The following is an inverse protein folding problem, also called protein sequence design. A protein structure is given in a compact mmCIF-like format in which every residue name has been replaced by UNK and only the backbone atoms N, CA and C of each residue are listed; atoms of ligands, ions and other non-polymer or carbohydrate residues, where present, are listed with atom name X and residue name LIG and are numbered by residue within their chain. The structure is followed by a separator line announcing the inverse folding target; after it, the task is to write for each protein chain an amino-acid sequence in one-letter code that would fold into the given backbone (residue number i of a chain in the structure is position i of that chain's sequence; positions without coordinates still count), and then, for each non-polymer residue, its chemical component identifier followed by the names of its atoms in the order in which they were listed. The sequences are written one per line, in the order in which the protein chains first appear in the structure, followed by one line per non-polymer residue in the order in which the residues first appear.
data_IF_772879192614
#
_entry.id   IF_772879192614
#
_cell.length_a   1.000
_cell.length_b   1.000
_cell.length_c   1.000
_cell.angle_alpha   90.00
_cell.angle_beta   90.00
_cell.angle_gamma   90.00
#
_symmetry.space_group_name_H-M   'P 1'
#
loop_
_entity.id
_entity.type
_entity.pdbx_description
1 polymer ?
#
# COMPACT_ATOMS: atom_id res chain seq x y z
N UNK A 1 -16.12 6.54 -12.66
CA UNK A 1 -15.16 6.18 -12.75
C UNK A 1 -14.92 5.27 -13.96
N UNK A 2 -13.37 5.05 -14.38
CA UNK A 2 -13.34 4.11 -15.42
C UNK A 2 -13.29 2.76 -15.36
N UNK A 3 -14.36 1.86 -14.99
CA UNK A 3 -13.55 0.42 -14.68
C UNK A 3 -13.00 -0.36 -15.95
N UNK A 4 -12.08 -0.78 -15.04
CA UNK A 4 -11.53 -2.06 -16.15
C UNK A 4 -10.85 -1.43 -16.92
N UNK A 5 -10.52 -0.19 -17.02
CA UNK A 5 -9.09 0.09 -17.71
C UNK A 5 -7.68 0.58 -16.81
N UNK A 6 -7.88 0.38 -16.01
CA UNK A 6 -6.95 0.10 -15.16
C UNK A 6 -7.05 -0.59 -14.15
N UNK A 7 -5.27 -1.42 -14.30
CA UNK A 7 -5.48 -2.36 -13.17
C UNK A 7 -5.20 -1.64 -11.81
N UNK A 8 -5.70 -3.04 -10.78
CA UNK A 8 -5.50 -2.64 -9.61
C UNK A 8 -4.02 -3.11 -8.66
N UNK A 9 -2.91 -2.08 -8.80
CA UNK A 9 -1.56 -2.93 -8.13
C UNK A 9 -1.44 -2.92 -6.68
N UNK A 10 -1.26 -4.17 -6.44
CA UNK A 10 -0.99 -4.87 -4.98
C UNK A 10 0.68 -5.23 -4.56
N UNK A 11 0.90 -4.15 -3.65
CA UNK A 11 2.64 -4.59 -2.87
C UNK A 11 1.94 -5.84 -1.84
N UNK A 12 3.38 -6.73 -1.54
CA UNK A 12 3.24 -7.43 -0.55
C UNK A 12 2.99 -6.63 0.64
N UNK A 13 3.67 -5.76 1.18
CA UNK A 13 3.51 -4.79 2.00
C UNK A 13 2.10 -4.52 2.63
N UNK A 14 1.70 -3.82 1.57
CA UNK A 14 -0.28 -3.99 1.54
C UNK A 14 -1.16 -5.03 1.51
N UNK A 15 -0.69 -6.58 1.09
CA UNK A 15 -1.65 -7.48 1.34
C UNK A 15 -0.53 -7.86 3.03
N UNK A 16 0.27 -7.66 2.95
CA UNK A 16 1.01 -8.10 4.88
C UNK A 16 -0.14 -7.47 5.73
N UNK A 17 -0.04 -6.08 5.66
CA UNK A 17 -1.20 -5.32 6.61
C UNK A 17 -1.96 -5.62 6.49
N UNK A 18 -2.89 -6.15 5.42
CA UNK A 18 -4.45 -6.25 5.09
C UNK A 18 -4.81 -7.96 6.11
N UNK A 19 -3.59 -8.54 5.92
CA UNK A 19 -3.75 -10.07 6.58
C UNK A 19 -3.33 -9.51 8.18
N UNK A 20 -2.12 -8.83 8.44
CA UNK A 20 -2.38 -8.47 10.29
C UNK A 20 -3.83 -7.39 10.61
N UNK A 21 -4.60 -6.80 10.02
CA UNK A 21 -5.48 -6.38 10.20
C UNK A 21 -6.70 -6.99 10.66
N UNK A 22 -6.49 -8.17 9.48
CA UNK A 22 -7.88 -8.93 9.43
C UNK A 22 -7.63 -10.07 11.03
N UNK A 23 -6.27 -10.27 10.71
CA UNK A 23 -6.42 -11.31 12.10
C UNK A 23 -6.29 -10.43 13.82
N UNK A 24 -6.47 -8.81 13.56
CA UNK A 24 -6.16 -8.58 14.89
C UNK A 24 -6.85 -8.38 15.95
N UNK A 25 -7.01 -8.75 16.97
CA UNK A 25 -8.08 -8.78 18.41
C UNK A 25 -8.40 -7.31 18.32
N UNK A 26 -7.18 -6.56 18.84
CA UNK A 26 -7.72 -4.95 19.09
C UNK A 26 -8.52 -4.52 18.14
N UNK A 27 -9.14 -4.97 17.08
CA UNK A 27 -9.55 -4.21 15.56
C UNK A 27 -11.04 -5.04 15.51
N UNK A 28 -10.75 -6.27 15.64
CA UNK A 28 -11.72 -6.75 15.64
C UNK A 28 -12.46 -7.90 16.87
N UNK A 29 -13.63 -7.48 16.83
CA UNK A 29 -14.35 -8.23 18.22
C UNK A 29 -13.93 -10.05 17.88
N UNK A 30 -14.38 -10.14 16.91
CA UNK A 30 -14.12 -11.76 16.33
C UNK A 30 -13.34 -11.48 15.14
N UNK A 31 -11.86 -11.62 15.20
CA UNK A 31 -10.69 -11.92 14.31
C UNK A 31 -11.13 -12.73 13.65
N UNK A 32 -10.99 -12.47 12.04
CA UNK A 32 -10.65 -13.82 11.24
C UNK A 32 -9.25 -14.50 11.21
N UNK A 33 -9.51 -15.68 11.66
CA UNK A 33 -8.46 -16.86 11.30
C UNK A 33 -7.39 -16.90 10.36
N UNK A 34 -6.39 -17.24 10.89
CA UNK A 34 -5.41 -16.83 9.87
C UNK A 34 -5.53 -17.20 8.52
N UNK A 35 -5.78 -18.95 9.01
CA UNK A 35 -5.85 -19.54 7.30
C UNK A 35 -6.68 -18.51 6.44
N UNK A 36 -7.81 -18.53 7.24
CA UNK A 36 -9.14 -17.78 6.02
C UNK A 36 -8.19 -16.38 6.14
N UNK A 37 -7.74 -15.50 6.53
CA UNK A 37 -7.25 -14.45 6.08
C UNK A 37 -6.01 -14.24 4.90
N UNK A 38 -5.29 -15.72 5.24
CA UNK A 38 -4.27 -15.69 3.87
C UNK A 38 -4.79 -16.41 2.76
N UNK A 39 -6.05 -17.11 2.92
CA UNK A 39 -6.87 -17.32 1.42
C UNK A 39 -7.81 -16.24 1.00
N UNK A 40 -7.76 -15.53 1.47
CA UNK A 40 -9.22 -14.14 1.25
C UNK A 40 -7.69 -13.47 0.27
N UNK A 41 -6.89 -13.06 0.81
CA UNK A 41 -5.29 -12.10 0.42
C UNK A 41 -5.41 -12.74 -0.87
N UNK A 42 -4.60 -14.16 -0.86
CA UNK A 42 -4.80 -14.99 -1.93
C UNK A 42 -5.12 -15.08 -3.33
N UNK A 43 -6.70 -15.08 -2.76
CA UNK A 43 -7.76 -14.96 -3.68
C UNK A 43 -8.19 -13.20 -4.69
N UNK A 44 -7.64 -12.45 -3.64
CA UNK A 44 -7.65 -11.00 -3.89
C UNK A 44 -6.24 -10.59 -4.90
N UNK A 45 -5.06 -11.03 -4.61
CA UNK A 45 -3.77 -11.36 -5.20
C UNK A 45 -4.28 -12.25 -6.77
N UNK A 46 -4.91 -13.01 -7.29
CA UNK A 46 -5.19 -14.03 -7.93
C UNK A 46 -6.03 -13.24 -9.08
N UNK A 47 -7.76 -12.32 -8.77
CA UNK A 47 -8.27 -11.59 -9.13
C UNK A 47 -7.77 -11.36 -10.76
N UNK A 48 -8.56 -11.37 -11.03
CA UNK A 48 -8.38 -9.95 -12.51
C UNK A 48 -8.25 -8.77 -12.42
N UNK A 49 -7.40 -8.27 -13.40
CA UNK A 49 -7.28 -6.58 -13.03
C UNK A 49 -6.50 -6.35 -11.99
N UNK A 50 -5.94 -7.48 -11.19
CA UNK A 50 -4.99 -7.01 -10.39
C UNK A 50 -3.51 -7.52 -10.45
N UNK A 51 -2.63 -6.61 -10.04
CA UNK A 51 -1.19 -6.71 -10.49
C UNK A 51 -0.28 -7.06 -9.19
N UNK A 52 1.02 -7.35 -8.87
CA UNK A 52 1.71 -7.41 -7.98
C UNK A 52 2.76 -6.22 -8.35
N UNK A 53 2.82 -5.24 -7.36
CA UNK A 53 3.93 -4.24 -7.99
C UNK A 53 4.88 -4.61 -6.56
N UNK A 54 5.98 -4.37 -7.12
CA UNK A 54 7.61 -4.65 -6.46
C UNK A 54 8.39 -3.16 -6.71
N UNK A 55 8.96 -2.67 -5.24
CA UNK A 55 10.26 -2.06 -5.17
C UNK A 55 11.10 -2.19 -6.62
N UNK A 56 11.63 -1.23 -7.66
CA UNK A 56 12.16 -1.06 -8.39
C UNK A 56 13.58 -1.14 -7.80
N UNK A 57 14.73 -1.42 -8.90
CA UNK A 57 15.71 -0.99 -8.48
C UNK A 57 16.23 0.75 -7.79
N UNK A 58 15.40 1.25 -8.08
CA UNK A 58 15.79 2.95 -7.76
C UNK A 58 14.80 3.09 -5.86
N UNK A 59 14.51 1.88 -5.75
CA UNK A 59 13.45 2.23 -4.89
C UNK A 59 14.17 2.84 -3.38
N UNK A 60 15.32 2.06 -3.22
CA UNK A 60 15.95 2.75 -1.58
C UNK A 60 16.32 4.42 -1.99
N UNK A 61 16.61 4.89 -2.94
CA UNK A 61 16.94 6.29 -3.40
C UNK A 61 15.50 7.32 -3.19
N UNK A 62 14.75 6.53 -4.00
CA UNK A 62 13.72 7.37 -3.68
C UNK A 62 12.73 7.39 -2.47
N UNK A 63 12.69 5.97 -1.71
CA UNK A 63 12.38 6.01 -0.29
C UNK A 63 13.35 7.42 0.32
N UNK A 64 14.83 6.93 0.08
CA UNK A 64 15.62 8.24 0.82
C UNK A 64 15.35 9.33 0.76
N UNK A 65 14.79 10.04 -0.19
CA UNK A 65 14.45 11.18 -0.84
C UNK A 65 13.04 11.50 0.10
N UNK A 66 12.13 10.45 0.13
CA UNK A 66 10.85 10.74 0.75
C UNK A 66 11.10 11.28 2.22
N UNK A 67 11.98 10.23 3.06
CA UNK A 67 11.90 10.21 4.24
C UNK A 67 12.65 11.77 4.70
N UNK A 68 12.95 12.15 3.89
CA UNK A 68 14.25 13.63 4.35
C UNK A 68 13.12 14.91 4.09
N UNK A 69 12.72 14.53 2.75
CA UNK A 69 11.67 16.03 2.41
C UNK A 69 10.38 15.78 3.51
N UNK A 70 10.16 14.87 3.70
CA UNK A 70 8.83 14.95 4.74
C UNK A 70 9.40 14.43 6.83
N UNK A 71 10.35 14.55 6.56
CA UNK A 71 11.52 14.63 7.92
C UNK A 71 10.65 13.45 8.82
N UNK A 72 10.91 11.92 7.91
CA UNK A 72 9.69 11.24 8.84
C UNK A 72 10.16 10.17 9.57
N UNK A 73 9.55 9.99 10.44
CA UNK A 73 9.70 9.34 11.99
C UNK A 73 8.47 8.55 12.10
N UNK A 74 8.82 7.06 12.65
CA UNK A 74 7.98 6.03 13.43
C UNK A 74 7.67 5.78 12.29
N UNK A 75 5.96 5.38 12.35
CA UNK A 75 5.14 5.38 11.02
C UNK A 75 5.25 5.58 9.94
N UNK A 76 5.67 7.21 9.91
CA UNK A 76 5.70 7.85 8.73
C UNK A 76 6.84 7.37 7.84
N UNK A 77 7.82 6.66 8.26
CA UNK A 77 8.69 5.88 7.65
C UNK A 77 8.26 4.69 7.15
N UNK A 78 7.43 3.94 7.24
CA UNK A 78 6.93 2.73 6.60
C UNK A 78 5.92 3.42 5.21
N UNK A 79 4.83 4.71 5.79
CA UNK A 79 4.13 5.40 4.28
C UNK A 79 5.38 5.83 3.77
N UNK A 80 6.63 6.34 3.90
CA UNK A 80 7.59 7.01 2.96
C UNK A 80 7.84 5.50 1.98
N UNK A 81 8.05 4.05 2.39
CA UNK A 81 8.28 2.84 1.47
C UNK A 81 6.86 2.94 0.21
N UNK A 82 5.90 2.78 1.28
CA UNK A 82 4.51 3.20 -0.16
C UNK A 82 4.52 3.86 -0.87
N UNK A 83 4.55 4.78 -0.44
CA UNK A 83 4.43 5.95 -1.34
C UNK A 83 6.23 5.96 -2.19
N UNK A 84 7.38 5.68 -2.51
CA UNK A 84 8.02 5.42 -2.60
C UNK A 84 7.91 4.07 -3.90
N UNK A 85 6.93 3.31 -3.84
CA UNK A 85 6.80 2.04 -4.52
C UNK A 85 5.87 3.03 -5.43
N UNK A 86 4.91 3.39 -4.91
CA UNK A 86 3.90 4.27 -5.95
C UNK A 86 4.49 5.45 -7.42
N UNK A 87 5.77 6.48 -6.73
CA UNK A 87 6.71 7.21 -7.46
C UNK A 87 7.01 6.47 -8.42
N UNK A 88 7.65 5.26 -8.38
CA UNK A 88 8.64 4.28 -9.18
C UNK A 88 7.85 3.73 -10.42
N UNK A 89 6.29 3.48 -9.82
CA UNK A 89 5.51 2.80 -10.76
C UNK A 89 4.52 3.80 -11.37
N UNK A 90 4.67 5.55 -11.18
CA UNK A 90 4.17 6.20 -12.17
C UNK A 90 2.61 5.89 -11.21
N UNK A 91 2.35 5.40 -10.52
CA UNK A 91 0.92 5.35 -9.41
C UNK A 91 0.39 5.94 -9.12
N UNK A 92 -0.88 6.07 -9.08
CA UNK A 92 -1.97 6.62 -8.35
C UNK A 92 -1.80 5.77 -6.78
N UNK A 93 -1.37 6.42 -5.73
CA UNK A 93 -1.64 5.91 -4.44
C UNK A 93 -2.43 6.38 -3.49
N UNK A 94 -3.81 4.91 -3.36
CA UNK A 94 -5.27 5.14 -3.08
C UNK A 94 -5.06 5.24 -1.73
N UNK A 95 -6.08 6.37 -0.90
CA UNK A 95 -5.71 6.24 0.66
C UNK A 95 -6.44 7.02 1.33
N UNK A 96 -7.17 6.78 2.67
CA UNK A 96 -7.91 7.64 3.35
C UNK A 96 -6.99 8.42 4.27
N UNK A 97 -5.52 7.91 4.60
CA UNK A 97 -4.46 8.69 5.62
C UNK A 97 -3.92 10.26 4.57
N UNK A 98 -4.30 10.85 5.17
CA UNK A 98 -4.35 12.23 5.00
C UNK A 98 -2.54 12.34 4.84
N UNK A 99 -1.79 11.85 5.68
CA UNK A 99 -0.31 12.12 6.29
C UNK A 99 0.54 11.94 4.90
N UNK A 100 -0.29 10.80 4.05
CA UNK A 100 0.58 11.08 2.42
C UNK A 100 0.86 12.22 1.96
N UNK A 101 -0.02 12.99 1.90
CA UNK A 101 0.32 14.69 1.28
C UNK A 101 1.69 14.75 1.66
N UNK A 102 2.45 14.57 2.35
CA UNK A 102 3.72 14.96 3.12
C UNK A 102 4.47 14.74 2.29
N UNK A 103 4.39 13.75 1.05
CA UNK A 103 5.13 13.70 0.34
C UNK A 103 5.58 14.30 -0.85
N UNK A 104 6.46 14.60 -1.14
CA UNK A 104 6.32 15.46 -2.50
C UNK A 104 6.59 14.64 -3.40
N UNK A 105 5.74 14.74 -4.72
CA UNK A 105 5.67 13.32 -6.01
C UNK A 105 4.62 12.45 -5.91
N UNK A 106 4.19 12.30 -4.84
CA UNK A 106 3.40 11.86 -4.58
C UNK A 106 1.24 11.88 -5.27
N UNK A 107 1.31 11.30 -6.29
CA UNK A 107 0.12 11.86 -6.42
C UNK A 107 -0.80 10.41 -5.68
N UNK A 108 -1.89 11.53 -5.03
CA UNK A 108 -2.59 10.20 -4.13
C UNK A 108 -4.05 10.83 -3.98
N UNK A 109 -5.04 10.05 -3.59
CA UNK A 109 -6.36 10.45 -3.70
C UNK A 109 -7.04 9.27 -2.77
N UNK A 110 -8.18 9.60 -2.28
CA UNK A 110 -9.19 8.59 -1.17
C UNK A 110 -9.93 8.00 -2.37
N UNK A 111 -10.25 6.73 -1.74
CA UNK A 111 -11.00 5.82 -2.77
C UNK A 111 -12.55 6.73 -2.87
N UNK A 112 -13.24 6.11 -4.50
CA UNK A 112 -14.59 6.91 -4.57
C UNK A 112 -15.60 6.54 -3.33
#
# INVERSE_FOLDING_TARGET
AVVGVEDLGLTDAVLTGTVRILTHPRVFTKPTPLARALEQVAALHAADGVVRVTPTPRHWEVFEQLCLAADARGNLVADAAHAAVAIEHGALWVTLDRDFARFPGLRWAPPD
#
